data_IF_527987275233
#
_entry.id   IF_527987275233
#
_cell.length_a   1.000
_cell.length_b   1.000
_cell.length_c   1.000
_cell.angle_alpha   90.00
_cell.angle_beta   90.00
_cell.angle_gamma   90.00
#
_symmetry.space_group_name_H-M   'P 1'
#
loop_
_entity.id
_entity.type
_entity.pdbx_description
1 polymer ?
#
# COMPACT_ATOMS: atom_id res chain seq x y z
N UNK A 1 3.36 -23.12 -2.90
CA UNK A 1 3.72 -21.94 -1.62
C UNK A 1 2.91 -21.07 -2.09
N UNK A 2 2.57 -20.20 -1.17
CA UNK A 2 1.16 -19.41 -0.70
C UNK A 2 2.00 -18.03 -0.59
N UNK A 3 1.72 -17.10 -1.05
CA UNK A 3 2.28 -15.64 -0.66
C UNK A 3 1.77 -15.16 0.21
N UNK A 4 1.82 -13.97 1.17
CA UNK A 4 1.84 -13.57 2.50
C UNK A 4 1.34 -12.04 1.75
N UNK A 5 0.08 -11.80 2.30
CA UNK A 5 -0.33 -10.14 1.92
C UNK A 5 0.02 -9.19 3.57
N UNK A 6 0.90 -8.01 3.12
CA UNK A 6 1.07 -7.61 4.25
C UNK A 6 -0.07 -6.28 3.86
N UNK A 7 -0.70 -5.97 5.14
CA UNK A 7 -1.83 -4.70 5.21
C UNK A 7 -0.57 -3.58 6.35
N UNK A 8 -0.60 -2.76 5.79
CA UNK A 8 -0.35 -1.61 6.34
C UNK A 8 -1.29 -0.95 6.98
N UNK A 9 -1.54 -0.93 8.22
CA UNK A 9 -2.55 -0.30 8.73
C UNK A 9 -2.42 0.31 10.10
N UNK A 10 -1.00 0.90 10.47
CA UNK A 10 -0.38 1.57 11.53
C UNK A 10 -0.85 2.98 11.19
N UNK A 11 -1.37 2.99 10.34
CA UNK A 11 -1.65 4.49 9.63
C UNK A 11 -3.45 4.87 10.40
N UNK A 12 -3.80 3.76 10.85
CA UNK A 12 -4.93 3.43 10.95
C UNK A 12 -5.61 4.34 12.61
N UNK A 13 -6.29 5.68 12.09
CA UNK A 13 -6.12 6.57 13.25
C UNK A 13 -5.95 7.82 13.34
N UNK A 14 -5.25 8.77 12.31
CA UNK A 14 -4.90 9.74 12.49
C UNK A 14 -5.52 10.82 11.00
N UNK A 15 -5.77 10.56 10.30
CA UNK A 15 -6.59 11.21 9.01
C UNK A 15 -7.84 11.44 9.40
N UNK A 16 -8.49 10.92 10.24
CA UNK A 16 -10.04 11.25 10.29
C UNK A 16 -10.78 11.33 11.86
N UNK A 17 -9.79 11.73 12.67
CA UNK A 17 -10.03 12.47 13.80
C UNK A 17 -10.72 11.63 15.32
N UNK A 18 -10.18 10.28 14.80
CA UNK A 18 -11.23 9.37 16.07
C UNK A 18 -11.20 7.97 15.37
N UNK A 19 -11.61 7.15 16.48
CA UNK A 19 -11.85 6.07 16.35
C UNK A 19 -12.73 5.17 14.95
N UNK A 20 -13.13 5.84 14.07
CA UNK A 20 -13.93 5.39 13.38
C UNK A 20 -13.18 5.35 12.09
N UNK A 21 -12.24 4.52 11.98
CA UNK A 21 -11.42 4.31 10.70
C UNK A 21 -11.55 2.62 10.16
N UNK A 22 -12.82 2.04 10.87
CA UNK A 22 -13.27 0.95 10.16
C UNK A 22 -14.97 1.21 9.81
N UNK A 23 -15.09 2.37 8.84
CA UNK A 23 -16.25 2.69 8.44
C UNK A 23 -16.48 1.27 7.30
N UNK A 24 -17.97 1.05 8.06
CA UNK A 24 -18.66 0.24 7.23
C UNK A 24 -19.33 1.07 5.78
N UNK A 25 -18.69 -0.60 4.37
CA UNK A 25 -19.03 -0.03 3.22
C UNK A 25 -19.95 -0.93 2.59
N UNK A 26 -19.73 -1.91 2.78
CA UNK A 26 -20.43 -3.26 2.56
C UNK A 26 -21.81 -3.28 3.54
N UNK A 27 -23.13 -3.82 2.49
CA UNK A 27 -24.50 -4.20 3.11
C UNK A 27 -24.47 -4.69 4.30
N UNK A 28 -23.46 -5.74 4.61
CA UNK A 28 -23.63 -6.49 5.60
C UNK A 28 -22.43 -6.24 7.26
N UNK A 29 -21.59 -5.12 6.62
CA UNK A 29 -21.20 -4.42 8.06
C UNK A 29 -19.59 -4.53 7.48
N UNK A 30 -19.24 -4.62 5.94
CA UNK A 30 -18.07 -4.77 5.88
C UNK A 30 -17.01 -3.95 5.44
N UNK A 31 -15.87 -3.65 5.94
CA UNK A 31 -14.73 -2.51 5.65
C UNK A 31 -14.39 -2.87 4.35
N UNK A 32 -13.93 -1.57 3.12
CA UNK A 32 -12.71 -1.90 2.43
C UNK A 32 -11.78 -2.76 2.61
N UNK A 33 -10.81 -3.39 3.60
CA UNK A 33 -9.96 -4.19 4.14
C UNK A 33 -10.87 -4.96 3.89
N UNK A 34 -11.35 -5.80 4.25
CA UNK A 34 -12.60 -6.69 4.20
C UNK A 34 -12.42 -7.28 2.59
N UNK A 35 -12.86 -6.51 1.61
CA UNK A 35 -12.89 -6.63 0.30
C UNK A 35 -11.07 -7.15 -0.27
N UNK A 36 -10.78 -6.12 0.34
CA UNK A 36 -9.28 -6.58 0.02
C UNK A 36 -8.54 -8.26 0.85
N UNK A 37 -9.09 -8.38 1.34
CA UNK A 37 -8.75 -9.64 2.25
C UNK A 37 -9.35 -11.01 1.27
N UNK A 38 -10.97 -10.48 1.30
CA UNK A 38 -11.17 -11.93 0.39
C UNK A 38 -10.99 -12.13 -0.86
N UNK A 39 -10.40 -10.78 -1.77
CA UNK A 39 -9.64 -11.01 -3.08
C UNK A 39 -8.51 -11.41 -3.14
N UNK A 40 -7.92 -11.13 -2.02
CA UNK A 40 -6.44 -12.24 -1.67
C UNK A 40 -6.64 -13.37 -1.51
N UNK A 41 -7.80 -14.07 -0.67
CA UNK A 41 -8.27 -15.02 -0.58
C UNK A 41 -8.23 -16.14 -1.93
N UNK A 42 -9.06 -15.05 -2.61
CA UNK A 42 -9.66 -15.54 -3.91
C UNK A 42 -8.56 -15.60 -4.78
N UNK A 43 -7.73 -14.79 -4.65
CA UNK A 43 -6.36 -15.25 -5.77
C UNK A 43 -5.60 -15.89 -5.39
N UNK A 44 -5.44 -16.40 -4.31
CA UNK A 44 -4.66 -17.87 -3.22
C UNK A 44 -3.50 -16.95 -2.58
N UNK A 45 -3.52 -15.94 -1.80
CA UNK A 45 -2.65 -15.83 -0.94
C UNK A 45 -2.95 -16.94 0.41
N UNK A 46 -1.76 -16.99 1.22
CA UNK A 46 -1.93 -17.99 2.29
C UNK A 46 -2.14 -17.54 3.47
N UNK A 47 -1.32 -16.34 3.73
CA UNK A 47 -1.53 -15.64 5.10
C UNK A 47 -1.80 -13.84 4.82
N UNK A 48 -2.41 -13.29 5.88
CA UNK A 48 -2.20 -12.28 6.23
C UNK A 48 -1.53 -12.09 7.30
N UNK A 49 -0.92 -10.54 6.87
CA UNK A 49 0.00 -10.00 8.14
C UNK A 49 -0.77 -8.74 8.34
N UNK A 50 -1.04 -8.02 9.76
CA UNK A 50 -0.71 -6.70 9.61
C UNK A 50 -0.11 -6.10 10.06
N UNK A 51 0.57 -4.71 9.95
CA UNK A 51 1.50 -3.97 10.43
C UNK A 51 0.79 -2.96 11.55
N UNK A 52 0.20 -2.88 12.47
CA UNK A 52 -0.64 -1.82 13.42
C UNK A 52 -0.02 -0.91 14.55
N UNK A 53 -0.03 -0.20 15.12
CA UNK A 53 0.17 0.21 16.65
C UNK A 53 -0.93 -0.67 17.48
N UNK A 54 -0.46 -0.20 18.65
CA UNK A 54 -0.51 -0.99 20.18
C UNK A 54 -2.01 -0.71 20.07
N UNK A 55 -2.31 0.44 20.49
CA UNK A 55 -3.51 0.96 20.43
C UNK A 55 -4.67 0.38 19.95
N UNK A 56 -4.71 -0.14 18.57
CA UNK A 56 -5.84 -0.56 18.00
C UNK A 56 -5.57 -2.29 17.90
N UNK A 57 -4.67 -3.05 18.51
CA UNK A 57 -4.60 -4.10 18.56
C UNK A 57 -5.86 -5.00 19.16
N UNK A 58 -6.91 -4.26 19.74
CA UNK A 58 -8.14 -5.30 20.73
C UNK A 58 -9.32 -5.35 19.00
N UNK A 59 -9.26 -3.83 18.52
CA UNK A 59 -10.09 -3.78 17.45
C UNK A 59 -9.78 -4.41 16.08
N UNK A 60 -8.12 -4.88 15.52
CA UNK A 60 -7.40 -5.65 14.87
C UNK A 60 -8.18 -7.35 15.23
N UNK A 61 -8.07 -7.52 16.41
CA UNK A 61 -7.98 -8.81 16.99
C UNK A 61 -9.88 -9.07 16.54
N UNK A 62 -10.59 -8.53 17.32
CA UNK A 62 -11.54 -9.05 17.47
C UNK A 62 -12.74 -8.59 15.85
N UNK A 63 -12.13 -7.56 14.76
CA UNK A 63 -12.94 -7.59 13.25
C UNK A 63 -12.25 -8.22 12.36
N UNK A 64 -10.82 -8.62 12.56
CA UNK A 64 -9.75 -9.74 11.53
C UNK A 64 -9.94 -11.10 11.64
N UNK A 65 -8.89 -11.09 12.91
CA UNK A 65 -8.94 -12.47 13.57
C UNK A 65 -9.58 -13.38 13.76
N UNK A 66 -10.61 -12.92 14.42
CA UNK A 66 -11.87 -13.79 14.84
C UNK A 66 -12.80 -14.44 13.30
N UNK A 67 -12.84 -12.86 12.46
CA UNK A 67 -13.73 -13.35 11.43
C UNK A 67 -13.31 -14.43 10.29
N UNK A 68 -11.58 -14.50 10.68
CA UNK A 68 -11.08 -14.80 9.52
C UNK A 68 -10.63 -16.01 9.76
N UNK A 69 -10.86 -16.57 10.94
CA UNK A 69 -10.86 -18.07 11.43
C UNK A 69 -11.22 -18.95 10.83
N UNK A 70 -10.14 -19.99 10.39
CA UNK A 70 -10.56 -21.00 9.36
C UNK A 70 -10.57 -20.82 7.65
N UNK A 71 -10.79 -19.05 7.25
CA UNK A 71 -10.25 -19.04 6.09
C UNK A 71 -9.19 -18.96 5.73
N UNK A 72 -8.33 -18.10 6.49
CA UNK A 72 -6.91 -17.86 6.11
C UNK A 72 -6.20 -17.66 7.19
N UNK A 73 -4.39 -18.05 7.24
CA UNK A 73 -3.68 -17.51 8.35
C UNK A 73 -3.91 -16.21 8.75
N UNK A 74 -4.17 -15.68 9.56
CA UNK A 74 -3.99 -13.96 10.44
C UNK A 74 -3.15 -13.99 11.66
N UNK A 75 -1.80 -13.01 11.21
CA UNK A 75 -0.95 -12.78 11.92
C UNK A 75 -0.81 -11.15 11.98
N UNK A 76 -0.02 -10.61 12.86
CA UNK A 76 0.04 -8.63 13.15
C UNK A 76 1.69 -9.11 14.09
N UNK A 77 1.92 -7.49 13.63
CA UNK A 77 3.24 -6.86 14.09
C UNK A 77 3.06 -4.95 14.76
N UNK A 78 3.66 -5.21 15.37
CA UNK A 78 3.15 -3.53 15.99
C UNK A 78 5.07 -3.13 15.29
N UNK A 79 4.29 -1.44 14.46
CA UNK A 79 5.61 -0.46 14.20
C UNK A 79 5.70 0.36 15.63
N UNK A 80 6.52 0.09 16.25
CA UNK A 80 7.04 0.76 17.29
C UNK A 80 8.00 1.47 16.59
N UNK A 81 8.14 3.03 17.28
CA UNK A 81 9.27 3.98 16.48
C UNK A 81 10.80 3.52 17.69
N UNK A 82 10.55 2.52 18.69
CA UNK A 82 11.51 1.90 18.70
C UNK A 82 12.79 0.91 18.29
N UNK A 83 11.68 0.13 17.71
CA UNK A 83 11.97 -0.68 16.40
C UNK A 83 13.67 -0.06 15.75
N UNK A 84 14.42 -0.08 16.09
CA UNK A 84 15.71 0.72 15.46
C UNK A 84 16.47 -0.65 15.32
N UNK A 85 17.57 -0.07 14.51
CA UNK A 85 18.41 -0.93 13.97
C UNK A 85 19.45 -0.42 15.37
N UNK A 86 20.79 -1.36 15.98
CA UNK A 86 21.26 -1.35 16.95
C UNK A 86 22.53 -0.42 16.86
N UNK A 87 22.39 0.40 17.97
CA UNK A 87 23.89 1.34 17.65
C UNK A 87 23.72 2.76 17.34
N UNK A 88 22.35 3.07 16.64
CA UNK A 88 21.56 4.85 16.31
C UNK A 88 21.58 5.54 17.26
N UNK A 89 21.22 6.67 17.01
CA UNK A 89 20.19 7.43 18.09
C UNK A 89 19.45 8.13 17.26
N UNK A 90 18.50 8.76 17.93
CA UNK A 90 17.11 9.56 16.93
C UNK A 90 16.61 10.67 17.85
N UNK A 91 15.75 11.43 17.45
CA UNK A 91 15.48 12.34 18.29
C UNK A 91 15.00 11.89 19.40
N UNK A 92 15.35 12.33 20.92
CA UNK A 92 14.43 11.64 21.86
C UNK A 92 12.53 11.79 21.77
N UNK A 93 12.11 13.12 21.46
CA UNK A 93 10.65 13.36 21.88
C UNK A 93 9.85 13.11 20.82
N UNK A 94 10.76 11.77 19.69
CA UNK A 94 9.92 11.55 18.24
C UNK A 94 8.52 11.03 18.84
N UNK A 95 7.18 11.33 18.21
CA UNK A 95 5.99 10.03 18.08
C UNK A 95 6.09 10.25 16.59
N UNK A 96 6.48 10.93 15.43
CA UNK A 96 6.14 10.70 14.53
C UNK A 96 6.83 8.84 13.76
N UNK A 97 5.89 8.42 13.56
CA UNK A 97 6.43 6.98 12.84
C UNK A 97 7.24 7.22 11.79
N UNK A 98 8.13 6.18 11.70
CA UNK A 98 9.23 6.57 10.46
C UNK A 98 8.75 6.27 9.42
N UNK A 99 7.44 5.67 8.71
CA UNK A 99 7.57 5.45 7.81
C UNK A 99 7.58 4.15 6.72
N UNK A 100 6.43 3.68 5.99
CA UNK A 100 6.14 3.01 4.93
C UNK A 100 7.42 1.47 4.99
N UNK A 101 8.64 2.25 4.88
CA UNK A 101 9.94 1.52 4.40
C UNK A 101 10.02 0.57 5.80
N UNK A 102 10.05 1.44 6.83
CA UNK A 102 9.69 0.91 8.14
C UNK A 102 8.80 -0.04 8.85
N UNK A 103 7.61 -0.28 8.27
CA UNK A 103 6.47 -1.01 8.47
C UNK A 103 7.12 -1.81 7.95
N UNK A 104 7.76 -2.14 6.66
CA UNK A 104 8.05 -3.68 5.85
C UNK A 104 8.91 -4.24 6.91
N UNK A 105 10.04 -3.67 7.30
CA UNK A 105 11.00 -3.77 8.38
C UNK A 105 10.36 -4.93 9.21
N UNK A 106 9.70 -4.21 9.95
CA UNK A 106 9.38 -4.95 10.84
C UNK A 106 8.54 -6.50 11.16
N UNK A 107 8.39 -6.60 9.82
CA UNK A 107 7.81 -7.74 9.31
C UNK A 107 8.62 -9.16 9.21
N UNK A 108 9.92 -8.64 9.23
CA UNK A 108 10.99 -9.17 8.47
C UNK A 108 11.12 -10.89 9.48
N UNK A 109 10.79 -11.21 10.58
CA UNK A 109 10.84 -12.23 11.58
C UNK A 109 8.86 -13.02 11.28
N UNK A 110 8.14 -12.55 10.94
CA UNK A 110 6.95 -13.07 10.30
C UNK A 110 6.76 -13.64 9.04
N UNK A 111 7.42 -12.74 7.96
CA UNK A 111 7.13 -13.04 7.04
C UNK A 111 8.38 -13.81 6.20
N UNK A 112 8.58 -14.79 5.83
CA UNK A 112 9.93 -15.71 5.04
C UNK A 112 9.54 -15.93 3.66
N UNK A 113 8.60 -15.72 3.31
CA UNK A 113 8.22 -16.01 1.30
C UNK A 113 7.89 -14.50 0.56
N UNK A 114 7.39 -14.78 -0.41
CA UNK A 114 6.92 -13.87 -1.30
C UNK A 114 6.10 -12.87 -0.38
N UNK A 115 5.77 -11.93 -1.16
CA UNK A 115 4.56 -11.01 -0.10
C UNK A 115 4.34 -9.83 -0.68
N UNK A 116 2.48 -9.57 -0.93
CA UNK A 116 1.78 -8.35 -1.28
C UNK A 116 2.42 -7.10 -0.52
N UNK A 117 2.41 -5.87 -0.64
CA UNK A 117 1.92 -5.02 0.58
C UNK A 117 0.63 -4.46 0.09
N UNK A 118 -0.14 -3.39 1.05
CA UNK A 118 -1.27 -2.85 0.42
C UNK A 118 -1.77 -2.05 1.53
N UNK A 119 -1.97 -0.90 1.51
CA UNK A 119 -3.07 0.52 2.56
C UNK A 119 -3.64 -0.75 2.84
N UNK A 120 -4.30 -0.28 3.87
CA UNK A 120 -5.66 -0.50 4.56
C UNK A 120 -6.67 0.17 4.11
N UNK A 121 -6.59 1.63 3.77
CA UNK A 121 -7.76 2.42 3.48
C UNK A 121 -7.98 2.25 2.24
N UNK A 122 -7.58 1.20 0.79
CA UNK A 122 -7.68 1.24 -0.24
C UNK A 122 -8.43 -0.32 -1.04
N UNK A 123 -9.33 0.29 -1.95
CA UNK A 123 -9.58 -0.96 -2.67
C UNK A 123 -8.86 -0.91 -3.97
N UNK A 124 -8.12 -2.34 -4.33
CA UNK A 124 -7.49 -2.62 -5.70
C UNK A 124 -8.15 -3.17 -6.89
N UNK A 125 -9.43 -4.20 -6.19
CA UNK A 125 -9.82 -5.38 -6.89
C UNK A 125 -8.94 -6.59 -7.53
N UNK A 126 -10.23 -7.33 -7.53
CA UNK A 126 -10.01 -8.44 -7.54
C UNK A 126 -8.26 -8.99 -8.51
N UNK A 127 -8.60 -8.34 -9.78
CA UNK A 127 -7.92 -8.11 -10.94
C UNK A 127 -5.98 -8.28 -10.82
N UNK A 128 -6.07 -7.11 -9.91
CA UNK A 128 -5.12 -6.63 -9.19
C UNK A 128 -4.12 -7.45 -8.37
N UNK A 129 -4.89 -8.12 -7.22
CA UNK A 129 -4.69 -9.04 -6.66
C UNK A 129 -3.90 -10.35 -7.15
N UNK A 130 -4.46 -11.04 -8.31
CA UNK A 130 -4.78 -11.91 -9.52
C UNK A 130 -2.59 -11.61 -9.80
N UNK A 131 -3.05 -10.60 -10.29
CA UNK A 131 -1.60 -10.23 -11.21
C UNK A 131 -0.81 -10.16 -10.17
N UNK A 132 -0.91 -9.46 -9.02
CA UNK A 132 0.51 -9.48 -8.16
C UNK A 132 0.88 -11.02 -7.54
N UNK A 133 -0.39 -12.04 -7.24
CA UNK A 133 -0.50 -12.87 -6.87
C UNK A 133 0.53 -13.91 -7.71
N UNK A 134 0.25 -13.94 -9.18
CA UNK A 134 1.13 -14.33 -10.18
C UNK A 134 2.24 -14.06 -10.42
N UNK A 135 2.70 -12.99 -10.55
CA UNK A 135 4.37 -12.51 -10.21
C UNK A 135 4.79 -13.30 -9.10
N UNK A 136 4.09 -13.24 -8.13
CA UNK A 136 5.27 -13.72 -6.77
C UNK A 136 5.30 -15.14 -6.84
N UNK A 137 4.34 -15.77 -7.48
CA UNK A 137 4.05 -16.91 -7.34
C UNK A 137 5.47 -17.71 -8.96
N UNK A 138 5.49 -16.45 -10.28
CA UNK A 138 6.01 -16.70 -11.02
C UNK A 138 7.41 -17.02 -11.10
N UNK A 139 7.84 -15.33 -10.66
CA UNK A 139 8.98 -14.92 -10.60
C UNK A 139 9.67 -15.49 -9.48
N UNK A 140 11.06 -16.20 -9.93
CA UNK A 140 11.84 -16.83 -8.95
C UNK A 140 13.11 -15.72 -8.95
N UNK A 141 13.96 -14.87 -9.53
CA UNK A 141 14.48 -14.09 -9.37
C UNK A 141 14.51 -13.16 -7.74
N UNK A 142 15.38 -13.15 -6.74
CA UNK A 142 14.94 -12.94 -5.77
C UNK A 142 15.14 -11.23 -5.40
N UNK A 143 16.05 -10.92 -6.40
CA UNK A 143 15.89 -9.16 -6.49
C UNK A 143 15.21 -8.51 -7.42
N UNK A 144 14.31 -8.99 -8.02
CA UNK A 144 12.88 -8.87 -8.97
C UNK A 144 11.91 -8.80 -7.96
N UNK A 145 11.53 -7.29 -7.84
CA UNK A 145 10.23 -7.13 -7.43
C UNK A 145 8.87 -6.46 -8.59
N UNK A 146 7.74 -6.18 -8.23
CA UNK A 146 7.02 -5.14 -8.56
C UNK A 146 6.44 -4.68 -8.28
N UNK A 147 5.51 -3.39 -8.85
CA UNK A 147 4.24 -2.83 -8.65
C UNK A 147 3.17 -3.02 -9.48
N UNK A 148 2.02 -3.18 -8.96
CA UNK A 148 0.59 -3.65 -9.71
C UNK A 148 0.43 -1.69 -10.05
N UNK A 149 0.47 -1.53 -11.10
CA UNK A 149 0.40 -0.10 -11.72
C UNK A 149 -0.93 0.36 -12.76
N UNK A 150 -1.87 1.25 -11.98
CA UNK A 150 -3.16 1.51 -12.48
C UNK A 150 -2.69 2.79 -13.49
N UNK A 151 -3.35 3.35 -14.35
CA UNK A 151 -4.07 4.54 -15.35
C UNK A 151 -4.12 5.68 -14.19
N UNK A 152 -3.86 6.76 -13.68
CA UNK A 152 -3.83 7.81 -13.29
C UNK A 152 -5.51 8.23 -13.48
N UNK A 153 -6.11 8.69 -14.14
CA UNK A 153 -7.44 9.02 -14.76
C UNK A 153 -8.44 7.50 -13.77
N UNK A 154 -7.68 6.67 -13.83
CA UNK A 154 -8.87 5.58 -12.73
C UNK A 154 -8.39 5.84 -11.42
N UNK A 155 -7.73 6.14 -10.56
CA UNK A 155 -7.77 6.98 -9.28
C UNK A 155 -8.12 8.46 -8.96
N UNK A 156 -8.00 8.85 -10.06
CA UNK A 156 -8.56 10.30 -9.52
C UNK A 156 -9.96 10.60 -9.02
N UNK A 157 -9.98 11.45 -7.59
CA UNK A 157 -11.31 11.65 -7.09
C UNK A 157 -12.18 13.21 -7.39
N UNK A 158 -13.51 13.32 -7.97
CA UNK A 158 -14.04 14.31 -8.17
C UNK A 158 -14.48 15.28 -6.91
N UNK A 159 -13.95 15.02 -5.94
CA UNK A 159 -14.04 16.03 -4.55
C UNK A 159 -12.79 16.50 -4.18
N UNK A 160 -11.80 16.15 -4.75
CA UNK A 160 -10.43 16.85 -4.01
C UNK A 160 -9.16 16.49 -4.98
N UNK A 161 -8.20 16.93 -4.62
CA UNK A 161 -7.11 16.60 -4.88
C UNK A 161 -6.42 15.15 -4.51
N UNK A 162 -5.57 14.54 -5.30
CA UNK A 162 -5.09 13.66 -4.67
C UNK A 162 -3.43 13.08 -4.42
N UNK A 163 -2.90 12.43 -3.82
CA UNK A 163 -1.19 12.17 -3.94
C UNK A 163 -0.97 11.13 -4.66
N UNK A 164 0.05 11.06 -5.58
CA UNK A 164 0.29 9.56 -6.24
C UNK A 164 1.99 9.54 -6.83
N UNK A 165 2.07 8.27 -6.44
CA UNK A 165 3.37 7.77 -6.96
C UNK A 165 3.41 7.61 -8.56
N UNK A 166 3.91 8.69 -9.63
CA UNK A 166 3.56 8.92 -10.96
C UNK A 166 5.32 7.76 -11.02
N UNK A 167 4.88 6.39 -11.86
CA UNK A 167 5.80 5.94 -12.40
C UNK A 167 6.16 5.99 -13.99
N UNK A 168 7.60 5.92 -14.06
CA UNK A 168 8.05 6.11 -15.23
C UNK A 168 8.70 4.85 -15.83
N UNK A 169 8.49 4.27 -16.42
CA UNK A 169 8.30 2.44 -17.36
C UNK A 169 9.43 2.52 -17.98
N UNK A 170 10.58 1.92 -18.29
CA UNK A 170 11.45 1.86 -19.41
C UNK A 170 10.52 1.15 -20.02
N UNK A 171 10.86 0.18 -21.81
CA UNK A 171 10.87 -0.22 -22.71
C UNK A 171 10.65 -1.59 -22.37
N UNK A 172 11.86 -2.09 -21.57
CA UNK A 172 11.87 -3.33 -21.04
C UNK A 172 10.22 -3.63 -19.79
N UNK A 173 9.53 -3.08 -19.55
CA UNK A 173 8.65 -2.42 -18.20
C UNK A 173 8.86 -2.65 -16.73
N UNK A 174 10.02 -2.22 -17.04
CA UNK A 174 10.68 -1.92 -15.40
C UNK A 174 10.71 -0.69 -15.03
N UNK A 175 10.96 -0.51 -13.51
CA UNK A 175 10.24 0.95 -13.21
C UNK A 175 11.64 1.88 -13.47
N UNK A 176 11.85 3.15 -14.32
CA UNK A 176 13.19 3.47 -14.03
C UNK A 176 12.94 5.03 -12.92
N UNK A 177 11.78 5.34 -12.94
CA UNK A 177 11.68 6.84 -11.47
C UNK A 177 10.28 6.45 -11.52
N UNK A 178 10.15 6.84 -10.31
CA UNK A 178 9.02 6.79 -9.28
C UNK A 178 9.26 8.10 -8.38
N UNK A 179 7.76 9.14 -8.63
CA UNK A 179 8.09 10.69 -7.88
C UNK A 179 6.46 10.69 -7.63
N UNK A 180 6.77 10.89 -6.16
CA UNK A 180 5.74 11.11 -5.10
C UNK A 180 5.23 12.51 -5.45
N UNK A 181 3.93 12.83 -6.44
CA UNK A 181 3.40 14.10 -6.88
C UNK A 181 2.08 14.70 -6.23
N UNK A 182 2.11 15.35 -5.56
CA UNK A 182 1.46 15.62 -4.46
C UNK A 182 0.30 16.87 -5.10
N UNK A 183 -0.90 16.68 -4.63
CA UNK A 183 -2.49 17.88 -5.32
C UNK A 183 -2.66 17.83 -6.56
N UNK A 184 -2.89 16.65 -7.18
CA UNK A 184 -2.74 16.20 -8.37
C UNK A 184 -4.55 16.48 -8.20
N UNK A 185 -5.00 16.77 -9.37
CA UNK A 185 -6.70 17.63 -9.42
C UNK A 185 -6.94 17.00 -10.97
N UNK A 186 -8.19 16.15 -10.89
CA UNK A 186 -8.84 16.09 -12.18
C UNK A 186 -9.22 17.15 -12.93
N UNK A 187 -9.34 17.35 -14.38
CA UNK A 187 -9.66 18.32 -15.06
C UNK A 187 -10.49 17.83 -16.32
N UNK A 188 -10.94 18.87 -16.77
CA UNK A 188 -12.18 18.10 -18.11
C UNK A 188 -11.19 17.20 -19.57
N UNK A 189 -10.19 17.38 -18.96
CA UNK A 189 -9.00 16.52 -20.23
C UNK A 189 -8.01 15.66 -19.72
N UNK A 190 -7.94 15.55 -18.34
CA UNK A 190 -6.64 14.98 -18.08
C UNK A 190 -6.79 15.29 -16.18
N UNK A 191 -5.77 15.47 -16.13
CA UNK A 191 -4.89 16.44 -14.34
C UNK A 191 -4.00 17.17 -14.65
N UNK A 192 -4.03 17.77 -13.46
CA UNK A 192 -2.81 19.03 -13.05
C UNK A 192 -2.13 18.91 -11.94
N UNK A 193 -1.07 18.88 -11.29
CA UNK A 193 -0.58 19.20 -10.39
C UNK A 193 0.69 20.06 -10.36
N UNK A 194 1.21 20.75 -8.73
CA UNK A 194 1.96 22.12 -8.85
C UNK A 194 3.21 21.51 -8.78
N UNK A 195 4.15 21.71 -10.11
CA UNK A 195 5.88 21.05 -10.61
C UNK A 195 6.29 22.24 -9.17
N UNK A 196 7.55 21.45 -9.22
CA UNK A 196 8.48 22.16 -7.77
C UNK A 196 9.12 23.71 -8.21
N UNK A 197 9.01 24.40 -9.72
CA UNK A 197 9.28 25.50 -9.86
C UNK A 197 8.20 25.98 -10.27
N UNK A 198 6.95 25.87 -9.34
CA UNK A 198 5.48 26.78 -9.71
C UNK A 198 4.73 26.65 -10.90
N UNK A 199 5.78 25.87 -11.60
CA UNK A 199 4.71 25.64 -13.01
C UNK A 199 3.80 24.32 -13.08
N UNK A 200 2.62 24.27 -13.82
CA UNK A 200 2.05 22.70 -13.58
C UNK A 200 2.31 22.06 -14.29
N UNK A 201 2.24 20.75 -14.04
CA UNK A 201 2.73 19.47 -14.63
C UNK A 201 1.24 19.43 -14.94
N UNK A 202 1.48 18.60 -15.88
CA UNK A 202 -0.03 18.03 -16.77
C UNK A 202 -0.15 16.95 -17.26
N UNK A 203 -1.17 16.22 -16.83
CA UNK A 203 -1.12 14.73 -16.71
C UNK A 203 -2.59 14.42 -17.81
N UNK A 204 -2.07 13.38 -19.06
CA UNK A 204 -3.29 13.15 -19.91
C UNK A 204 -4.32 12.25 -19.02
N UNK A 205 -3.89 11.85 -18.14
CA UNK A 205 -4.78 10.63 -17.05
C UNK A 205 -4.75 8.90 -17.73
N UNK A 206 -3.54 8.79 -18.92
CA UNK A 206 -2.99 7.89 -19.02
C UNK A 206 -1.52 7.24 -18.55
N UNK A 207 -1.10 8.09 -17.56
CA UNK A 207 0.08 7.92 -16.88
C UNK A 207 0.26 6.73 -15.65
N UNK A 208 1.03 6.23 -15.67
CA UNK A 208 1.28 5.27 -15.04
C UNK A 208 1.20 5.50 -13.43
N UNK A 209 0.48 5.25 -12.29
CA UNK A 209 0.37 5.07 -10.71
C UNK A 209 0.82 4.36 -10.05
N UNK A 210 1.34 4.51 -8.81
CA UNK A 210 1.25 3.34 -7.72
C UNK A 210 -0.05 3.73 -6.89
N UNK A 211 -0.65 2.86 -6.59
CA UNK A 211 -1.12 2.92 -5.18
C UNK A 211 -0.75 2.08 -4.24
N UNK A 212 0.48 2.19 -4.01
CA UNK A 212 1.32 1.06 -2.82
C UNK A 212 0.75 -0.11 -2.96
N UNK A 213 0.85 -0.86 -3.74
CA UNK A 213 0.00 -2.33 -4.40
C UNK A 213 1.75 -3.00 -4.89
N UNK A 214 2.50 -3.31 -4.04
CA UNK A 214 3.82 -3.96 -4.43
C UNK A 214 3.90 -5.33 -4.50
N UNK A 215 5.17 -6.00 -4.93
CA UNK A 215 5.22 -7.46 -4.15
C UNK A 215 6.39 -7.47 -4.09
N UNK A 216 6.95 -7.72 -2.90
CA UNK A 216 8.28 -8.49 -2.71
C UNK A 216 8.60 -9.97 -2.72
N UNK A 217 9.90 -10.21 -2.31
CA UNK A 217 10.32 -10.92 -1.56
C UNK A 217 11.64 -10.92 -0.39
N UNK A 218 11.65 -11.69 0.38
CA UNK A 218 12.05 -11.66 1.45
C UNK A 218 13.91 -10.84 1.46
N UNK A 219 14.53 -10.75 0.10
CA UNK A 219 16.04 -9.93 0.32
C UNK A 219 15.60 -9.12 0.43
N UNK A 220 14.35 -7.65 0.34
CA UNK A 220 13.83 -6.71 0.25
C UNK A 220 14.39 -6.05 1.86
N UNK A 221 14.32 -7.42 2.86
CA UNK A 221 14.58 -7.08 4.32
C UNK A 221 15.89 -6.49 4.06
N UNK A 222 16.66 -6.72 3.51
CA UNK A 222 18.59 -6.55 3.46
C UNK A 222 18.58 -4.90 2.63
N UNK A 223 17.99 -5.07 1.69
CA UNK A 223 18.13 -3.44 1.06
C UNK A 223 16.85 -2.94 2.00
N UNK A 224 15.70 -2.76 2.45
CA UNK A 224 15.09 -1.60 3.13
C UNK A 224 16.20 -1.20 4.46
N UNK A 225 16.65 -2.61 5.17
CA UNK A 225 17.42 -2.17 6.37
C UNK A 225 18.91 -1.72 6.37
N UNK A 226 19.35 -1.75 5.07
CA UNK A 226 20.60 -0.79 4.91
C UNK A 226 20.00 0.56 4.68
N UNK A 227 18.91 0.61 3.78
CA UNK A 227 18.44 2.22 3.79
C UNK A 227 17.71 2.43 4.33
N UNK A 228 17.27 1.53 5.73
CA UNK A 228 16.65 2.25 6.76
C UNK A 228 17.68 3.10 7.86
N UNK A 229 18.69 2.27 7.61
CA UNK A 229 20.11 2.65 8.69
C UNK A 229 20.59 3.99 8.37
N UNK A 230 21.07 3.67 7.04
CA UNK A 230 21.49 5.09 5.81
C UNK A 230 20.53 6.29 6.73
N UNK A 231 19.28 6.52 6.28
CA UNK A 231 17.84 7.49 6.72
C UNK A 231 18.51 8.11 8.21
N UNK A 232 18.25 7.11 9.35
CA UNK A 232 18.48 7.14 10.74
C UNK A 232 19.44 7.76 11.05
N UNK A 233 20.85 7.65 10.52
CA UNK A 233 21.76 8.10 10.60
C UNK A 233 21.99 9.75 10.01
N UNK A 234 20.98 10.43 9.01
CA UNK A 234 21.20 11.37 8.32
C UNK A 234 20.16 12.51 8.75
N UNK A 235 18.90 11.91 9.27
CA UNK A 235 17.43 12.28 9.78
C UNK A 235 16.75 11.32 11.02
N UNK A 236 17.55 10.89 11.65
CA UNK A 236 17.07 10.55 13.01
C UNK A 236 16.65 11.47 13.29
N UNK A 237 17.32 12.60 13.53
CA UNK A 237 17.25 14.06 14.94
C UNK A 237 16.09 14.66 14.43
N UNK A 238 15.53 14.56 12.92
CA UNK A 238 14.52 15.31 12.55
C UNK A 238 12.82 14.81 12.92
N UNK A 239 12.26 15.36 13.79
CA UNK A 239 11.26 14.98 14.20
C UNK A 239 9.66 14.52 12.97
N UNK A 240 10.10 15.21 12.30
CA UNK A 240 8.92 14.64 11.07
C UNK A 240 9.73 13.93 9.77
N UNK A 241 10.87 14.09 9.41
CA UNK A 241 11.49 13.02 8.37
C UNK A 241 10.34 11.28 8.43
N UNK A 242 10.79 11.29 7.41
CA UNK A 242 9.58 9.71 6.89
C UNK A 242 10.75 9.12 5.74
N UNK A 243 10.64 7.79 6.09
CA UNK A 243 11.27 6.77 4.62
C UNK A 243 9.88 6.17 4.13
N UNK A 244 9.38 6.52 3.08
CA UNK A 244 8.28 5.46 2.31
C UNK A 244 9.50 4.17 1.54
N UNK A 245 8.78 3.85 0.59
CA UNK A 245 8.48 2.80 0.00
C UNK A 245 9.74 3.04 -0.75
N UNK A 246 8.62 3.65 -1.96
CA UNK A 246 9.81 5.02 -3.52
C UNK A 246 10.92 5.03 -2.98
N UNK A 247 11.55 5.56 -2.00
CA UNK A 247 12.46 6.48 -1.28
C UNK A 247 13.31 5.16 -1.28
N UNK A 248 13.30 4.90 -0.69
CA UNK A 248 13.48 3.16 -0.36
C UNK A 248 14.26 2.23 -0.55
N UNK A 249 13.85 2.29 -2.11
CA UNK A 249 14.53 1.26 -3.14
C UNK A 249 15.05 2.19 -4.18
N UNK A 250 14.57 3.23 -4.35
CA UNK A 250 15.43 4.55 -5.74
C UNK A 250 16.49 4.09 -5.58
N UNK A 251 17.44 3.83 -4.80
CA UNK A 251 18.91 3.89 -4.63
C UNK A 251 19.28 2.28 -5.59
N UNK A 252 18.85 1.70 -4.92
CA UNK A 252 18.70 0.34 -5.47
C UNK A 252 18.49 0.00 -6.80
N UNK A 253 17.46 0.58 -7.41
CA UNK A 253 17.08 0.44 -9.21
C UNK A 253 17.98 1.26 -9.60
N UNK A 254 18.78 2.64 -8.91
CA UNK A 254 19.45 3.39 -9.39
C UNK A 254 20.79 2.55 -9.76
N UNK A 255 21.30 1.91 -8.80
CA UNK A 255 22.99 0.89 -8.83
C UNK A 255 23.03 -0.55 -9.26
N UNK A 256 21.33 -0.70 -9.75
CA UNK A 256 21.13 -2.24 -10.52
C UNK A 256 21.43 -3.32 -9.64
N UNK A 257 21.36 -2.98 -8.04
CA UNK A 257 21.55 -3.99 -7.35
C UNK A 257 19.80 -4.89 -7.24
N UNK A 258 18.61 -4.07 -7.44
CA UNK A 258 16.94 -4.46 -7.97
C UNK A 258 16.81 -4.17 -8.73
N UNK A 259 15.71 -4.73 -9.14
CA UNK A 259 14.61 -4.40 -10.53
C UNK A 259 13.27 -4.57 -10.16
N UNK A 260 12.31 -3.45 -10.19
CA UNK A 260 10.76 -3.84 -10.04
C UNK A 260 9.84 -3.49 -11.52
N UNK A 261 9.65 -4.24 -11.52
CA UNK A 261 8.35 -4.57 -13.22
C UNK A 261 7.33 -3.54 -12.49
N UNK A 262 6.99 -3.59 -13.55
CA UNK A 262 4.96 -2.30 -13.74
C UNK A 262 3.78 -4.06 -14.31
N UNK A 263 3.61 -3.85 -13.16
CA UNK A 263 2.39 -4.85 -14.15
C UNK A 263 0.70 -4.41 -14.19
N UNK A 264 0.30 -3.72 -15.12
CA UNK A 264 -0.63 -2.79 -15.45
C UNK A 264 -2.00 -3.52 -15.03
N UNK A 265 -2.87 -3.02 -14.24
CA UNK A 265 -4.08 -3.14 -13.60
C UNK A 265 -5.19 -2.34 -14.57
N UNK A 266 -6.30 -3.17 -15.28
CA UNK A 266 -7.10 -2.67 -15.89
C UNK A 266 -8.08 -2.13 -14.65
N UNK A 267 -8.33 -2.28 -13.20
CA UNK A 267 -9.19 -2.10 -12.52
C UNK A 267 -9.03 -0.99 -12.11
N UNK A 268 -10.28 -0.73 -11.51
CA UNK A 268 -11.14 1.20 -10.86
C UNK A 268 -10.25 0.97 -9.13
N UNK A 269 -8.98 1.60 -9.49
CA UNK A 269 -8.96 1.96 -7.78
C UNK A 269 -10.02 2.91 -7.23
N UNK A 270 -10.41 2.87 -6.15
CA UNK A 270 -10.89 3.88 -5.76
C UNK A 270 -10.70 3.41 -3.53
N UNK A 271 -10.80 4.58 -3.07
CA UNK A 271 -10.60 4.12 -1.66
C UNK A 271 -11.15 5.63 -0.58
N UNK A 272 -11.70 5.93 0.25
CA UNK A 272 -11.81 7.14 0.86
C UNK A 272 -10.68 7.86 1.45
N UNK A 273 -10.78 8.96 0.93
CA UNK A 273 -9.39 10.03 0.29
C UNK A 273 -10.02 11.30 1.74
N UNK A 274 -10.97 11.41 1.06
CA UNK A 274 -12.10 12.39 1.59
C UNK A 274 -13.29 11.73 2.45
N UNK A 275 -14.04 11.97 3.49
CA UNK A 275 -14.82 11.61 3.96
C UNK A 275 -16.20 11.60 3.17
N UNK A 276 -16.09 12.79 2.07
CA UNK A 276 -17.38 13.21 1.01
C UNK A 276 -17.49 11.75 0.05
N UNK A 277 -16.33 10.78 0.05
CA UNK A 277 -15.46 9.77 -0.70
C UNK A 277 -16.51 8.69 -0.38
N UNK A 278 -17.08 8.39 0.37
CA UNK A 278 -17.54 7.07 1.08
C UNK A 278 -19.08 6.95 0.55
N UNK A 279 -20.15 7.82 0.12
CA UNK A 279 -20.92 7.25 -0.37
C UNK A 279 -20.58 6.83 -1.75
N UNK A 280 -19.80 7.11 -2.37
CA UNK A 280 -19.44 6.51 -3.68
C UNK A 280 -18.84 5.35 -3.61
N UNK A 281 -17.86 5.41 -2.71
CA UNK A 281 -17.46 3.70 -2.66
C UNK A 281 -18.32 2.85 -2.07
N UNK A 282 -19.32 3.22 -0.83
CA UNK A 282 -20.86 2.20 -0.85
C UNK A 282 -21.73 1.84 -2.38
N UNK A 283 -21.57 2.74 -2.98
CA UNK A 283 -22.29 2.76 -4.33
C UNK A 283 -21.66 1.76 -5.38
N UNK A 284 -19.99 2.18 -5.52
CA UNK A 284 -19.57 1.34 -6.02
C UNK A 284 -19.48 -0.13 -5.55
N UNK A 285 -19.62 -0.72 -4.84
CA UNK A 285 -19.62 -1.92 -3.55
C UNK A 285 -20.96 -2.25 -4.06
N UNK A 286 -22.53 -1.77 -4.16
CA UNK A 286 -23.50 -1.98 -4.86
C UNK A 286 -23.58 -2.80 -5.91
N UNK A 287 -22.31 -1.73 -6.37
CA UNK A 287 -22.82 -2.20 -8.08
C UNK A 287 -22.05 -3.13 -8.56
N UNK A 288 -20.96 -4.11 -7.99
CA UNK A 288 -20.19 -4.93 -7.79
C UNK A 288 -20.90 -5.98 -7.45
N UNK A 289 -21.77 -5.66 -6.49
CA UNK A 289 -22.60 -7.21 -5.57
C UNK A 289 -23.81 -7.24 -6.46
N UNK A 290 -24.48 -6.24 -7.58
CA UNK A 290 -25.36 -6.30 -8.18
C UNK A 290 -24.46 -7.16 -9.95
N UNK A 291 -23.84 -7.08 -9.89
CA UNK A 291 -23.00 -7.99 -11.01
C UNK A 291 -22.67 -9.19 -10.76
N UNK A 292 -22.59 -9.58 -9.41
CA UNK A 292 -22.06 -11.00 -8.81
C UNK A 292 -20.66 -11.03 -8.96
N UNK A 293 -20.03 -10.08 -8.46
CA UNK A 293 -18.40 -10.14 -8.56
C UNK A 293 -17.88 -10.03 -7.13
N UNK A 294 -19.09 -9.72 -6.15
CA UNK A 294 -18.92 -10.28 -4.63
C UNK A 294 -20.42 -10.42 -4.10
N UNK A 295 -20.55 -11.63 -3.69
CA UNK A 295 -21.63 -12.03 -2.60
C UNK A 295 -21.95 -10.53 -1.87
N UNK A 296 -23.63 -10.93 -1.56
CA UNK A 296 -24.11 -9.28 -0.83
C UNK A 296 -23.21 -9.96 0.88
N UNK A 297 -22.65 -11.10 0.85
CA UNK A 297 -22.22 -10.68 2.50
C UNK A 297 -20.85 -11.51 1.97
N UNK A 298 -19.38 -11.33 2.37
CA UNK A 298 -18.44 -11.61 2.42
C UNK A 298 -17.69 -13.01 3.40
N UNK A 299 -18.53 -12.64 4.66
CA UNK A 299 -17.85 -13.86 5.37
C UNK A 299 -19.12 -14.17 5.93
#
# INVERSE_FOLDING_TARGET
MKPTLLVLAAGMGTRYGGNKQLDEVGPSGETIIDYSIYDAIRAGFGKIVFVIRRDIEEQVKERFVDRLQGKIEVDYVFQEITNLPEGVKVAPDRSKPWGTSHAILVTKDKIKEPFGVINADDFYGMESFRILHDFLLNDKNPVNYCIVGYKLGNTLSDHGHVNRGVCKAGEDGFLQNIVETRQIEKTKTGAVAPGPDGTLMQFTGNEIVSMNLWGFKPTCFEFLGKEFRNFINNHGMDLKSELDIPTSVDKFVKSGEITIQILMSNERWFGVTYREDKPFVVESIKKMIRKGIYPARIY
#
